data_IF_333468612693
#
_entry.id   IF_333468612693
#
_cell.length_a   1.000
_cell.length_b   1.000
_cell.length_c   1.000
_cell.angle_alpha   90.00
_cell.angle_beta   90.00
_cell.angle_gamma   90.00
#
_symmetry.space_group_name_H-M   'P 1'
#
loop_
_entity.id
_entity.type
_entity.pdbx_description
1 polymer ?
#
# COMPACT_ATOMS: atom_id res chain seq x y z
N UNK A 1 -16.52 -19.64 -1.34
CA UNK A 1 -15.18 -18.85 -1.45
C UNK A 1 -15.46 -17.48 -2.16
N UNK A 2 -15.59 -16.36 -1.47
CA UNK A 2 -15.77 -15.15 -1.90
C UNK A 2 -15.26 -14.67 -3.05
N UNK A 3 -15.40 -13.63 -3.90
CA UNK A 3 -14.78 -13.27 -4.91
C UNK A 3 -13.89 -12.32 -4.15
N UNK A 4 -13.52 -11.89 -3.21
CA UNK A 4 -12.63 -11.12 -2.19
C UNK A 4 -11.58 -11.83 -2.19
N UNK A 5 -11.91 -12.95 -1.53
CA UNK A 5 -10.94 -14.72 -1.27
C UNK A 5 -9.79 -14.82 -2.42
N UNK A 6 -10.56 -15.04 -3.63
CA UNK A 6 -10.12 -15.24 -4.73
C UNK A 6 -8.54 -14.19 -5.26
N UNK A 7 -9.64 -12.93 -5.28
CA UNK A 7 -8.63 -11.61 -5.65
C UNK A 7 -7.26 -11.78 -4.47
N UNK A 8 -7.65 -11.98 -3.07
CA UNK A 8 -6.54 -11.70 -2.00
C UNK A 8 -5.53 -12.81 -2.63
N UNK A 9 -6.36 -13.88 -2.77
CA UNK A 9 -5.10 -14.70 -3.46
C UNK A 9 -4.07 -14.65 -5.00
N UNK A 10 -4.90 -14.39 -5.38
CA UNK A 10 -4.16 -13.54 -6.94
C UNK A 10 -2.92 -12.87 -6.36
N UNK A 11 -3.64 -11.50 -6.02
CA UNK A 11 -2.49 -10.58 -5.69
C UNK A 11 -1.46 -11.15 -4.14
N UNK A 12 -1.82 -11.82 -3.47
CA UNK A 12 -0.59 -12.78 -2.76
C UNK A 12 0.39 -13.58 -3.95
N UNK A 13 -0.41 -14.46 -4.39
CA UNK A 13 0.26 -14.91 -5.61
C UNK A 13 1.43 -14.47 -6.53
N UNK A 14 0.98 -13.17 -6.96
CA UNK A 14 1.65 -12.81 -7.78
C UNK A 14 2.77 -11.66 -7.21
N UNK A 15 2.56 -11.47 -6.06
CA UNK A 15 3.72 -10.94 -5.08
C UNK A 15 4.78 -11.91 -4.56
N UNK A 16 4.19 -13.51 -4.90
CA UNK A 16 5.37 -13.89 -4.31
C UNK A 16 5.76 -14.60 -5.26
N UNK A 17 5.70 -14.79 -6.74
CA UNK A 17 5.75 -14.70 -8.27
C UNK A 17 7.21 -13.86 -8.26
N UNK A 18 6.60 -12.69 -8.68
CA UNK A 18 7.41 -11.58 -8.37
C UNK A 18 8.80 -11.20 -7.53
N UNK A 19 8.47 -11.62 -5.72
CA UNK A 19 9.78 -12.21 -5.35
C UNK A 19 10.47 -13.41 -5.71
N UNK A 20 10.24 -14.14 -6.17
CA UNK A 20 11.23 -15.43 -6.51
C UNK A 20 12.04 -14.88 -8.08
N UNK A 21 11.14 -14.35 -8.96
CA UNK A 21 11.97 -14.01 -9.88
C UNK A 21 12.78 -12.72 -9.62
N UNK A 22 12.52 -11.52 -9.01
CA UNK A 22 13.57 -10.61 -7.89
C UNK A 22 14.57 -11.47 -8.04
N UNK A 23 14.71 -12.28 -6.97
CA UNK A 23 16.01 -13.39 -6.17
C UNK A 23 16.68 -13.76 -7.62
N UNK A 24 15.95 -14.15 -8.61
CA UNK A 24 16.89 -14.69 -9.47
C UNK A 24 17.38 -13.83 -10.76
N UNK A 25 16.86 -12.28 -10.85
CA UNK A 25 17.60 -11.67 -11.12
C UNK A 25 18.62 -10.45 -10.80
N UNK A 26 18.73 -10.97 -9.26
CA UNK A 26 19.94 -10.18 -9.00
C UNK A 26 21.05 -11.46 -8.73
N UNK A 27 21.01 -11.86 -9.61
CA UNK A 27 22.32 -12.42 -9.83
C UNK A 27 23.53 -12.14 -10.66
N UNK A 28 22.71 -11.45 -12.06
CA UNK A 28 23.69 -10.58 -12.95
C UNK A 28 23.53 -9.30 -12.92
N UNK A 29 24.82 -8.54 -13.17
CA UNK A 29 25.51 -7.10 -14.04
C UNK A 29 24.48 -5.30 -14.06
N UNK A 30 24.97 -4.68 -13.86
CA UNK A 30 24.84 -2.94 -13.64
C UNK A 30 23.61 -2.88 -14.11
N UNK A 31 23.21 -2.90 -15.42
CA UNK A 31 21.89 -3.27 -16.40
C UNK A 31 20.16 -3.69 -15.47
N UNK A 32 20.74 -4.53 -14.49
CA UNK A 32 19.63 -5.08 -13.84
C UNK A 32 19.49 -4.09 -12.54
N UNK A 33 20.22 -3.56 -12.30
CA UNK A 33 20.06 -2.44 -10.64
C UNK A 33 19.25 -1.67 -11.57
N UNK A 34 19.23 -0.86 -12.65
CA UNK A 34 18.34 -0.08 -13.20
C UNK A 34 16.67 -0.61 -13.48
N UNK A 35 16.76 -1.72 -14.16
CA UNK A 35 15.81 -2.38 -13.97
C UNK A 35 14.75 -3.01 -12.98
N UNK A 36 15.59 -3.34 -11.86
CA UNK A 36 15.14 -2.78 -10.61
C UNK A 36 14.55 -1.87 -10.52
N UNK A 37 15.41 -0.72 -10.28
CA UNK A 37 14.80 0.23 -9.51
C UNK A 37 13.45 1.04 -10.48
N UNK A 38 13.82 0.97 -11.53
CA UNK A 38 12.12 1.50 -12.41
C UNK A 38 11.03 0.29 -12.04
N UNK A 39 11.10 -1.33 -11.95
CA UNK A 39 10.54 -2.24 -11.38
C UNK A 39 9.62 -1.42 -10.23
N UNK A 40 10.53 -1.20 -8.95
CA UNK A 40 9.98 -0.82 -7.90
C UNK A 40 9.44 0.63 -7.85
N UNK A 41 9.91 1.46 -8.67
CA UNK A 41 9.20 2.95 -9.08
C UNK A 41 8.58 2.72 -9.53
N UNK A 42 8.14 1.98 -10.07
CA UNK A 42 7.01 1.58 -10.91
C UNK A 42 5.49 0.87 -10.22
N UNK A 43 5.48 -0.55 -9.05
CA UNK A 43 5.12 -0.67 -8.35
C UNK A 43 4.89 0.17 -7.58
N UNK A 44 5.38 1.13 -7.05
CA UNK A 44 5.01 2.31 -5.68
C UNK A 44 4.16 3.16 -6.39
N UNK A 45 4.38 3.35 -7.53
CA UNK A 45 3.67 3.87 -7.91
C UNK A 45 1.58 3.70 -7.99
N UNK A 46 1.98 2.51 -8.35
CA UNK A 46 0.66 1.91 -8.85
C UNK A 46 0.39 1.58 -7.26
N UNK A 47 0.86 1.25 -6.03
CA UNK A 47 -0.21 1.24 -5.11
C UNK A 47 -0.24 2.60 -4.39
N UNK A 48 0.71 3.86 -4.87
CA UNK A 48 -0.17 4.75 -4.15
C UNK A 48 -1.35 4.92 -4.90
N UNK A 49 -1.26 4.91 -6.33
CA UNK A 49 -2.65 5.62 -7.17
C UNK A 49 -3.77 4.52 -6.74
N UNK A 50 -3.58 3.23 -5.87
CA UNK A 50 -4.90 2.36 -5.48
C UNK A 50 -5.34 2.94 -4.27
N UNK A 51 -3.97 3.65 -3.49
CA UNK A 51 -4.02 3.81 -1.90
C UNK A 51 -4.92 5.18 -2.47
N UNK A 52 -4.81 6.10 -3.16
CA UNK A 52 -5.38 7.59 -3.62
C UNK A 52 -7.39 7.05 -3.97
N UNK A 53 -6.96 5.97 -4.65
CA UNK A 53 -8.17 5.57 -4.95
C UNK A 53 -9.31 5.40 -3.81
N UNK A 54 -8.72 4.27 -3.33
CA UNK A 54 -9.20 3.42 -2.23
C UNK A 54 -9.96 4.58 -0.65
N UNK A 55 -8.97 5.99 -0.89
CA UNK A 55 -9.36 6.90 0.13
C UNK A 55 -10.24 7.97 -0.61
N UNK A 56 -10.21 8.27 -1.46
CA UNK A 56 -11.09 9.26 -2.44
C UNK A 56 -12.53 7.91 -1.79
N UNK A 57 -12.78 6.84 -2.58
CA UNK A 57 -14.17 6.00 -2.31
C UNK A 57 -14.24 6.56 -0.68
N UNK A 58 -13.22 6.27 0.06
CA UNK A 58 -14.18 6.47 1.29
C UNK A 58 -14.63 7.91 1.70
N UNK A 59 -13.97 9.08 1.48
CA UNK A 59 -14.30 10.37 1.56
C UNK A 59 -15.40 10.78 0.10
N UNK A 60 -15.88 9.90 -0.28
CA UNK A 60 -17.18 9.91 -0.97
C UNK A 60 -18.20 9.24 -0.86
N UNK A 61 -17.94 8.77 0.47
CA UNK A 61 -19.42 7.68 1.11
C UNK A 61 -19.66 6.24 0.05
N UNK A 62 -18.67 5.94 -0.49
CA UNK A 62 -18.62 4.75 -1.44
C UNK A 62 -18.39 3.09 -1.01
N UNK A 63 -18.23 3.18 0.30
CA UNK A 63 -17.66 1.51 0.95
C UNK A 63 -18.78 1.64 2.09
N UNK A 64 -19.06 0.60 2.20
CA UNK A 64 -19.30 -0.24 3.75
C UNK A 64 -18.17 -0.58 4.61
N UNK A 65 -18.33 -0.53 5.85
CA UNK A 65 -17.36 -0.41 7.07
C UNK A 65 -17.02 -2.23 6.84
N UNK A 66 -17.37 -3.02 5.71
CA UNK A 66 -16.55 -4.06 5.53
C UNK A 66 -15.48 -4.10 4.59
N UNK A 67 -15.48 -3.32 3.52
CA UNK A 67 -15.30 -2.83 2.50
C UNK A 67 -14.06 -2.28 2.68
N UNK A 68 -14.36 -1.34 3.82
CA UNK A 68 -13.35 -0.56 4.41
C UNK A 68 -12.56 -1.23 5.10
N UNK A 69 -12.58 -2.79 5.39
CA UNK A 69 -11.68 -3.31 6.60
C UNK A 69 -10.75 -4.11 5.48
N UNK A 70 -11.00 -4.60 4.37
CA UNK A 70 -10.82 -5.41 3.76
C UNK A 70 -9.41 -4.64 2.71
N UNK A 71 -10.01 -3.29 2.39
CA UNK A 71 -9.35 -2.49 1.35
C UNK A 71 -8.30 -2.12 2.63
N UNK A 72 -8.19 -1.98 3.41
CA UNK A 72 -7.00 -1.67 4.27
C UNK A 72 -6.23 -3.06 4.46
N UNK A 73 -6.91 -4.07 4.45
CA UNK A 73 -6.49 -5.20 4.60
C UNK A 73 -5.53 -5.36 3.68
N UNK A 74 -6.01 -5.57 2.28
CA UNK A 74 -4.96 -5.65 0.52
C UNK A 74 -4.25 -4.38 0.40
N UNK A 75 -4.25 -3.52 0.66
CA UNK A 75 -3.26 -2.73 0.68
C UNK A 75 -1.99 -2.78 1.65
N UNK A 76 -2.48 -3.27 2.69
CA UNK A 76 -1.59 -3.84 3.78
C UNK A 76 -0.60 -4.50 3.59
N UNK A 77 -0.84 -5.73 3.00
CA UNK A 77 -0.55 -6.80 2.46
C UNK A 77 0.20 -6.97 0.98
N UNK A 78 -0.31 -5.53 0.07
CA UNK A 78 0.64 -5.24 -0.96
C UNK A 78 1.94 -4.36 -0.35
N UNK A 79 1.35 -3.59 0.40
CA UNK A 79 3.08 -2.89 1.12
C UNK A 79 3.79 -3.52 1.58
N UNK A 80 3.29 -4.36 2.66
CA UNK A 80 4.33 -5.13 3.69
C UNK A 80 5.39 -6.03 2.54
N UNK A 81 4.50 -6.49 1.24
CA UNK A 81 5.13 -7.75 0.11
C UNK A 81 6.08 -6.74 -0.36
N UNK A 82 6.02 -5.53 -1.03
CA UNK A 82 6.51 -4.26 -1.44
C UNK A 82 7.92 -4.13 -0.38
N UNK A 83 8.04 -3.76 0.73
CA UNK A 83 9.18 -3.46 1.55
C UNK A 83 9.71 -4.39 1.75
N UNK A 84 9.30 -5.82 2.13
CA UNK A 84 10.17 -6.81 1.84
C UNK A 84 11.08 -7.22 1.03
N UNK A 85 10.20 -7.06 -0.43
CA UNK A 85 10.90 -7.00 -1.49
C UNK A 85 12.09 -6.33 -1.93
N UNK A 86 11.84 -4.71 -1.99
CA UNK A 86 12.44 -3.81 -1.84
C UNK A 86 14.00 -3.94 -0.97
N UNK A 87 14.14 -4.44 0.68
CA UNK A 87 14.76 -4.58 1.72
C UNK A 87 15.85 -5.65 1.27
N UNK A 88 15.11 -6.56 -0.09
CA UNK A 88 15.70 -7.82 -0.10
C UNK A 88 16.66 -7.57 -1.15
N UNK A 89 16.29 -6.63 -1.90
CA UNK A 89 16.86 -6.30 -3.35
C UNK A 89 18.07 -5.53 -2.80
N UNK A 90 18.03 -4.08 -2.10
CA UNK A 90 18.65 -3.04 -2.06
C UNK A 90 19.12 -2.81 -0.41
N UNK A 91 19.84 -2.22 -0.37
CA UNK A 91 20.89 -1.88 0.86
C UNK A 91 20.27 -0.94 1.28
N UNK A 92 19.89 -0.32 2.09
CA UNK A 92 19.20 1.04 3.39
C UNK A 92 18.23 1.54 1.98
N UNK A 93 17.79 0.70 1.97
CA UNK A 93 15.92 1.15 1.09
C UNK A 93 15.01 0.66 2.02
N UNK A 94 14.75 1.22 3.19
CA UNK A 94 13.85 1.34 4.24
C UNK A 94 12.62 1.97 3.63
N UNK A 95 11.57 1.41 3.58
CA UNK A 95 10.58 2.66 4.08
C UNK A 95 9.25 2.16 5.15
N UNK A 96 8.66 3.23 5.91
CA UNK A 96 7.74 2.64 6.55
C UNK A 96 6.74 3.01 6.34
N UNK A 97 6.04 2.82 5.32
CA UNK A 97 4.89 3.12 4.79
C UNK A 97 3.81 1.65 4.96
N UNK A 98 4.11 0.73 5.13
CA UNK A 98 2.98 -0.39 5.95
C UNK A 98 2.79 0.04 7.42
N UNK A 99 3.72 0.77 8.36
CA UNK A 99 3.44 1.27 9.39
C UNK A 99 2.42 2.24 9.23
N UNK A 100 2.63 2.62 8.28
CA UNK A 100 1.88 4.44 8.15
C UNK A 100 0.38 4.33 8.09
N UNK A 101 0.14 3.04 6.63
CA UNK A 101 -1.00 2.85 6.42
C UNK A 101 -1.65 1.69 7.72
N UNK A 102 -1.21 1.37 8.50
CA UNK A 102 -1.49 0.65 9.75
C UNK A 102 -2.02 1.69 10.90
N UNK A 103 -1.54 2.62 10.79
CA UNK A 103 -1.88 3.99 12.09
C UNK A 103 -3.52 4.76 11.37
N UNK A 104 -3.04 4.87 9.93
CA UNK A 104 -4.39 5.08 9.46
C UNK A 104 -5.70 4.68 9.35
N UNK A 105 -5.15 2.93 9.34
CA UNK A 105 -6.12 2.65 9.46
C UNK A 105 -7.00 2.40 10.65
N UNK A 106 -6.20 2.71 11.61
CA UNK A 106 -6.68 2.17 13.42
C UNK A 106 -7.40 3.83 13.48
N UNK A 107 -6.93 5.02 12.56
CA UNK A 107 -7.39 6.48 13.38
C UNK A 107 -9.38 5.85 12.62
N UNK A 108 -9.34 6.03 11.42
CA UNK A 108 -10.30 5.84 10.46
C UNK A 108 -11.41 4.46 11.16
N UNK A 109 -10.41 3.58 11.32
CA UNK A 109 -11.84 2.31 11.85
C UNK A 109 -11.90 2.74 13.51
N UNK A 110 -11.05 3.23 14.18
CA UNK A 110 -11.23 3.42 15.60
C UNK A 110 -12.60 4.60 16.01
N UNK A 111 -12.66 5.68 14.85
CA UNK A 111 -13.57 6.66 15.13
C UNK A 111 -14.81 6.32 15.35
N UNK A 112 -15.59 7.07 16.03
CA UNK A 112 -17.14 7.22 16.20
C UNK A 112 -17.71 7.15 15.14
N UNK A 113 -17.70 8.15 13.60
CA UNK A 113 -18.62 7.60 12.93
C UNK A 113 -18.76 6.05 11.85
N UNK A 114 -17.24 5.58 12.07
CA UNK A 114 -16.80 4.10 11.36
C UNK A 114 -17.93 3.48 12.40
N UNK A 115 -17.88 3.27 13.65
CA UNK A 115 -18.01 2.36 14.56
C UNK A 115 -19.58 2.25 14.87
N UNK A 116 -20.40 3.19 14.96
CA UNK A 116 -21.76 3.55 15.02
C UNK A 116 -22.39 3.53 13.55
N UNK A 117 -21.72 3.23 12.57
CA UNK A 117 -22.11 2.91 11.45
C UNK A 117 -21.89 1.77 10.75
N UNK A 118 -21.04 0.34 11.43
CA UNK A 118 -20.66 -0.91 10.77
C UNK A 118 -21.51 -1.37 10.29
N UNK A 119 -22.67 -1.25 10.69
CA UNK A 119 -24.03 -2.15 10.02
C UNK A 119 -24.75 -1.79 8.71
N UNK A 120 -24.30 -0.73 8.09
CA UNK A 120 -24.71 0.50 7.26
C UNK A 120 -24.26 -0.08 5.75
N UNK A 121 -24.95 0.09 5.59
CA UNK A 121 -24.77 -0.06 3.38
C UNK A 121 -23.33 0.65 3.42
N UNK A 122 -23.26 1.84 3.66
CA UNK A 122 -22.11 3.21 3.59
C UNK A 122 -21.95 3.68 4.79
N UNK A 123 -20.62 3.78 4.85
CA UNK A 123 -20.35 4.63 6.27
C UNK A 123 -19.64 5.91 5.56
N UNK A 124 -20.62 6.94 6.09
CA UNK A 124 -20.02 8.53 5.96
C UNK A 124 -19.58 9.15 7.19
N UNK A 125 -18.42 9.71 6.87
CA UNK A 125 -17.77 10.60 7.77
C UNK A 125 -18.43 12.05 7.90
N UNK A 126 -18.24 12.40 8.98
CA UNK A 126 -18.19 14.05 9.48
C UNK A 126 -17.27 14.89 8.15
N UNK A 127 -17.80 16.05 8.44
CA UNK A 127 -17.00 17.48 7.29
C UNK A 127 -15.37 17.03 8.35
N UNK A 128 -15.44 17.24 9.37
CA UNK A 128 -14.00 17.08 10.38
C UNK A 128 -13.14 15.40 10.35
N UNK A 129 -14.25 14.29 10.09
CA UNK A 129 -13.05 13.00 10.19
C UNK A 129 -12.61 12.88 8.46
N UNK A 130 -13.79 13.87 7.67
CA UNK A 130 -13.32 13.72 6.22
C UNK A 130 -11.61 13.98 6.07
N UNK A 131 -11.64 15.76 6.83
CA UNK A 131 -10.52 16.19 6.65
C UNK A 131 -9.16 15.54 7.39
N UNK A 132 -9.55 15.09 8.41
CA UNK A 132 -8.87 14.03 9.10
C UNK A 132 -8.22 12.95 8.36
N UNK A 133 -8.71 12.70 7.67
CA UNK A 133 -8.87 11.24 6.50
C UNK A 133 -7.93 11.93 5.46
N UNK A 134 -8.16 13.12 4.65
CA UNK A 134 -7.66 13.82 3.47
C UNK A 134 -5.90 14.24 4.09
N UNK A 135 -5.89 14.75 5.16
CA UNK A 135 -4.58 14.80 5.69
C UNK A 135 -4.10 13.87 5.75
N UNK A 136 -4.26 12.63 6.47
CA UNK A 136 -3.38 10.88 6.97
C UNK A 136 -2.93 10.57 5.31
N UNK A 137 -4.06 11.03 4.68
CA UNK A 137 -3.75 10.13 2.78
C UNK A 137 -2.65 11.29 2.08
N UNK A 138 -2.63 12.69 2.63
CA UNK A 138 -1.38 13.84 1.67
C UNK A 138 -0.18 13.01 2.56
N UNK A 139 -0.26 12.65 3.50
CA UNK A 139 0.99 12.40 4.29
C UNK A 139 1.87 10.90 3.59
N UNK A 140 0.79 9.98 3.49
CA UNK A 140 1.11 8.94 2.84
C UNK A 140 1.37 8.80 1.92
N UNK A 141 0.73 9.72 0.76
CA UNK A 141 1.38 10.17 -0.52
C UNK A 141 2.75 10.77 -0.91
N UNK A 142 2.75 11.48 0.22
CA UNK A 142 4.59 11.83 0.52
C UNK A 142 5.43 10.88 0.80
N UNK A 143 4.85 10.04 1.65
CA UNK A 143 5.96 9.03 1.72
C UNK A 143 6.17 7.99 0.79
N UNK A 144 5.06 7.78 0.27
CA UNK A 144 5.63 7.13 -1.25
C UNK A 144 6.55 7.79 -2.22
N UNK A 145 6.44 9.34 -2.38
CA UNK A 145 7.21 10.12 -2.79
C UNK A 145 8.73 9.99 -2.30
N UNK A 146 8.59 10.35 -1.62
CA UNK A 146 10.36 9.98 -0.78
C UNK A 146 10.72 8.95 -0.70
N UNK A 147 9.57 7.70 -0.82
CA UNK A 147 10.14 6.37 -1.09
C UNK A 147 10.63 5.81 -2.50
N UNK A 148 10.05 6.58 -3.50
CA UNK A 148 10.98 6.60 -4.78
C UNK A 148 11.94 7.50 -4.84
N UNK A 149 12.44 8.63 -4.15
CA UNK A 149 13.45 9.12 -3.91
C UNK A 149 14.94 7.91 -2.96
N UNK A 150 14.21 7.66 -2.20
CA UNK A 150 15.37 6.43 -2.08
C UNK A 150 15.67 5.17 -2.35
N UNK A 151 14.64 4.53 -3.24
CA UNK A 151 14.95 3.52 -4.44
C UNK A 151 16.21 3.74 -5.33
N UNK A 152 15.86 5.11 -5.68
CA UNK A 152 16.43 5.12 -6.42
C UNK A 152 18.00 5.80 -6.12
N UNK A 153 17.94 6.06 -4.98
CA UNK A 153 20.02 6.08 -4.47
C UNK A 153 20.06 5.16 -3.84
N UNK A 154 19.33 4.12 -3.73
CA UNK A 154 19.79 3.11 -3.26
C UNK A 154 20.70 2.12 -4.62
N UNK A 155 21.31 1.23 -3.21
CA UNK A 155 22.62 0.16 -4.14
C UNK A 155 21.80 -1.25 -3.83
N UNK A 156 22.16 -2.22 -5.18
CA UNK A 156 21.96 -3.43 -4.94
C UNK A 156 22.64 -4.10 -3.77
N UNK A 157 21.89 -5.10 -3.12
CA UNK A 157 22.67 -6.16 -1.92
C UNK A 157 23.22 -6.71 -3.22
N UNK A 158 24.97 -7.42 -2.71
CA UNK A 158 25.70 -8.70 -3.12
C UNK A 158 25.60 -9.57 -2.29
#
# INVERSE_FOLDING_TARGET
MDTADIISIIDIAISAGLGIWIATAIAKSQTKERFLKDYFTNEINDIKDDCKSFFDDICYDQKSAKDIKIGFKLLSMRVAAFETNLSRAFKKANCDLAQQLNNIQLEITGCDDFNNQFTKKVVSFSPDEKNAILESRHKLLNEFSISVITINKASLKR
#
